data_IF_763475007827
#
_entry.id   IF_763475007827
#
_cell.length_a   1.000
_cell.length_b   1.000
_cell.length_c   1.000
_cell.angle_alpha   90.00
_cell.angle_beta   90.00
_cell.angle_gamma   90.00
#
_symmetry.space_group_name_H-M   'P 1'
#
loop_
_entity.id
_entity.type
_entity.pdbx_description
1 polymer ?
#
# COMPACT_ATOMS: atom_id res chain seq x y z
N UNK A 1 56.89 6.48 28.63
CA UNK A 1 55.71 5.72 28.95
C UNK A 1 55.02 6.84 27.73
N UNK A 2 54.22 5.93 26.69
CA UNK A 2 53.66 6.07 25.19
C UNK A 2 53.12 7.03 24.85
N UNK A 3 53.50 7.82 24.27
CA UNK A 3 52.41 8.68 22.77
C UNK A 3 51.82 7.99 21.90
N UNK A 4 52.96 6.99 21.95
CA UNK A 4 52.62 6.40 20.36
C UNK A 4 50.75 5.52 20.34
N UNK A 5 50.59 5.34 21.51
CA UNK A 5 49.45 4.33 22.04
C UNK A 5 48.12 5.45 21.69
N UNK A 6 48.13 6.86 22.14
CA UNK A 6 47.01 7.32 22.27
C UNK A 6 46.58 8.02 20.73
N UNK A 7 47.75 7.85 19.84
CA UNK A 7 47.43 8.43 18.75
C UNK A 7 46.75 7.10 17.76
N UNK A 8 46.93 5.95 18.07
CA UNK A 8 46.51 4.60 17.35
C UNK A 8 44.86 4.00 17.51
N UNK A 9 45.03 5.04 19.12
CA UNK A 9 43.45 4.73 19.84
C UNK A 9 42.00 5.83 18.91
N UNK A 10 42.65 7.10 18.69
CA UNK A 10 42.00 8.00 17.94
C UNK A 10 41.86 7.45 16.69
N UNK A 11 42.72 7.25 16.31
CA UNK A 11 42.78 6.65 14.47
C UNK A 11 41.66 5.26 14.10
N UNK A 12 41.74 4.23 15.05
CA UNK A 12 40.80 3.52 15.90
C UNK A 12 39.17 3.74 15.50
N UNK A 13 39.28 4.76 16.81
CA UNK A 13 37.91 5.59 17.19
C UNK A 13 37.24 6.18 15.72
N UNK A 14 38.31 6.82 15.39
CA UNK A 14 38.06 8.10 14.37
C UNK A 14 37.51 6.46 13.23
N UNK A 15 38.21 5.58 12.57
CA UNK A 15 37.73 4.42 12.07
C UNK A 15 36.22 3.37 12.49
N UNK A 16 36.22 3.37 13.44
CA UNK A 16 35.11 2.91 14.32
C UNK A 16 33.74 3.73 14.53
N UNK A 17 34.04 4.91 14.71
CA UNK A 17 32.75 6.18 14.50
C UNK A 17 32.86 6.00 12.40
N UNK A 18 33.55 5.72 11.87
CA UNK A 18 33.04 6.19 10.73
C UNK A 18 32.21 5.34 10.08
N UNK A 19 31.92 3.91 10.43
CA UNK A 19 31.50 2.94 10.20
C UNK A 19 29.88 2.76 10.83
N UNK A 20 29.59 3.92 11.75
CA UNK A 20 28.46 4.39 12.15
C UNK A 20 27.60 5.27 10.96
N UNK A 21 28.33 5.40 9.69
CA UNK A 21 27.71 6.69 8.95
C UNK A 21 27.72 5.76 7.83
N UNK A 22 26.51 5.11 7.70
CA UNK A 22 25.95 4.60 6.39
C UNK A 22 24.65 3.17 6.84
N UNK A 23 23.43 4.48 7.87
CA UNK A 23 22.09 3.99 7.21
C UNK A 23 22.55 4.06 5.65
N UNK A 24 22.22 2.53 5.11
CA UNK A 24 22.30 2.82 3.82
C UNK A 24 21.14 3.26 2.81
N UNK A 25 21.62 4.83 2.84
CA UNK A 25 20.15 5.91 1.85
C UNK A 25 20.10 4.84 0.58
N UNK A 26 18.77 4.31 0.25
CA UNK A 26 18.50 4.10 -0.40
C UNK A 26 18.05 5.51 -0.66
N UNK A 27 18.49 6.34 -2.12
CA UNK A 27 17.56 7.54 -2.97
C UNK A 27 16.70 6.02 -3.41
N UNK A 28 15.36 6.07 -3.63
CA UNK A 28 14.50 5.83 -3.74
C UNK A 28 14.41 6.43 -5.44
N UNK A 29 14.62 5.74 -6.21
CA UNK A 29 14.63 6.07 -7.77
C UNK A 29 13.37 5.43 -8.29
N UNK A 30 11.94 5.73 -8.01
CA UNK A 30 11.19 5.40 -8.42
C UNK A 30 10.98 5.72 -10.36
N UNK A 31 10.90 7.20 -10.62
CA UNK A 31 10.36 7.35 -11.72
C UNK A 31 11.49 7.49 -13.04
N UNK A 32 12.98 7.29 -12.45
CA UNK A 32 13.61 7.97 -13.56
C UNK A 32 14.71 7.05 -12.62
N UNK A 33 16.12 6.97 -13.43
CA UNK A 33 17.39 6.01 -12.94
C UNK A 33 18.26 6.67 -12.50
N UNK A 34 18.64 8.39 -12.62
CA UNK A 34 19.28 9.33 -11.97
C UNK A 34 17.93 9.71 -10.47
N UNK A 35 18.49 9.54 -9.32
CA UNK A 35 18.07 9.86 -8.05
C UNK A 35 18.20 11.15 -7.60
N UNK A 36 18.63 11.83 -8.08
CA UNK A 36 18.89 13.50 -8.65
C UNK A 36 17.63 13.86 -9.47
N UNK A 37 16.92 13.26 -10.05
CA UNK A 37 15.74 13.59 -11.36
C UNK A 37 14.75 14.54 -10.81
N UNK A 38 14.25 16.09 -11.09
CA UNK A 38 12.96 16.39 -10.38
C UNK A 38 11.69 15.70 -10.10
N UNK A 39 11.45 14.61 -10.96
CA UNK A 39 10.05 13.37 -10.22
C UNK A 39 10.57 12.72 -9.23
N UNK A 40 12.09 12.11 -8.72
CA UNK A 40 12.28 11.28 -8.09
C UNK A 40 12.47 12.34 -6.39
N UNK A 41 13.02 13.63 -6.68
CA UNK A 41 12.97 14.19 -5.77
C UNK A 41 11.38 14.75 -5.38
N UNK A 42 10.65 14.93 -5.90
CA UNK A 42 9.43 15.34 -5.72
C UNK A 42 8.50 14.38 -4.80
N UNK A 43 8.83 12.72 -5.60
CA UNK A 43 8.27 11.55 -4.56
C UNK A 43 9.30 11.63 -3.38
N UNK A 44 10.00 12.09 -3.19
CA UNK A 44 11.07 12.01 -2.04
C UNK A 44 10.44 13.05 -1.10
N UNK A 45 9.99 14.53 -1.41
CA UNK A 45 9.45 15.70 -0.36
C UNK A 45 8.21 14.90 0.01
N UNK A 46 7.47 14.43 -0.97
CA UNK A 46 5.92 13.98 -0.52
C UNK A 46 5.99 12.17 0.17
N UNK A 47 6.87 11.72 0.24
CA UNK A 47 6.36 10.36 0.81
C UNK A 47 7.61 10.07 2.08
N UNK A 48 8.54 10.73 2.40
CA UNK A 48 9.81 10.93 3.01
C UNK A 48 9.45 12.22 4.01
N UNK A 49 9.82 11.74 5.13
CA UNK A 49 10.07 12.85 6.35
C UNK A 49 11.55 12.43 6.97
N UNK A 50 12.43 13.65 7.61
CA UNK A 50 13.33 13.33 8.58
C UNK A 50 12.39 13.49 9.85
N UNK A 51 12.64 12.45 10.82
CA UNK A 51 12.11 11.86 12.03
C UNK A 51 12.93 11.48 13.35
N UNK A 52 12.87 12.17 14.23
CA UNK A 52 13.13 11.45 15.66
C UNK A 52 12.47 10.28 15.69
N UNK A 53 12.19 8.98 15.80
CA UNK A 53 11.79 7.67 16.13
C UNK A 53 10.87 8.06 17.78
N UNK A 54 11.10 8.94 18.66
CA UNK A 54 10.12 9.49 19.74
C UNK A 54 9.16 10.16 19.26
N UNK A 55 8.75 11.14 17.76
CA UNK A 55 7.93 11.67 16.96
C UNK A 55 7.04 10.50 16.91
N UNK A 56 7.75 9.27 16.12
CA UNK A 56 6.75 8.40 15.54
C UNK A 56 5.96 7.83 16.24
N UNK A 57 6.43 7.21 17.70
CA UNK A 57 5.82 6.45 18.93
C UNK A 57 4.86 6.98 19.77
N UNK A 58 4.76 8.83 19.40
CA UNK A 58 3.12 9.34 19.79
C UNK A 58 2.15 9.36 18.95
N UNK A 59 2.22 8.83 17.87
CA UNK A 59 0.75 8.76 16.75
C UNK A 59 -0.29 8.56 17.20
N UNK A 60 -0.44 7.63 18.11
CA UNK A 60 -1.35 6.97 18.82
C UNK A 60 -1.59 7.05 19.78
N UNK A 61 -2.36 8.14 20.16
CA UNK A 61 -2.62 8.35 21.65
C UNK A 61 -3.58 7.57 22.62
N UNK A 62 -4.76 7.18 21.76
CA UNK A 62 -5.81 6.23 22.09
C UNK A 62 -6.17 4.55 22.04
N UNK A 63 -5.10 3.89 21.92
CA UNK A 63 -5.22 2.53 21.88
C UNK A 63 -4.68 1.81 23.13
N UNK A 64 -4.04 2.29 23.82
CA UNK A 64 -3.27 1.72 25.31
C UNK A 64 -3.33 2.77 26.24
N UNK A 65 -3.51 2.29 27.65
CA UNK A 65 -3.30 3.29 28.86
C UNK A 65 -2.18 3.59 29.02
N UNK A 66 -1.06 2.93 28.61
CA UNK A 66 0.63 3.71 28.59
C UNK A 66 0.98 3.40 27.24
N UNK A 67 0.71 4.56 26.42
CA UNK A 67 1.05 4.41 24.93
C UNK A 67 2.56 4.40 24.74
N UNK A 68 3.52 5.54 26.13
CA UNK A 68 4.88 5.35 25.98
C UNK A 68 5.67 4.06 25.98
N UNK A 69 5.05 3.34 26.71
CA UNK A 69 5.62 2.08 27.39
C UNK A 69 5.77 1.00 25.84
N UNK A 70 5.11 0.69 25.22
CA UNK A 70 5.30 -0.07 24.26
C UNK A 70 5.81 0.07 23.32
N UNK A 71 5.99 0.97 22.77
CA UNK A 71 6.84 1.63 21.34
C UNK A 71 8.15 2.06 21.38
N UNK A 72 8.79 2.27 22.78
CA UNK A 72 10.29 2.90 23.19
C UNK A 72 10.85 1.19 23.01
N UNK A 73 10.12 0.17 24.03
CA UNK A 73 11.14 -0.95 23.99
C UNK A 73 11.75 -1.97 22.86
N UNK A 74 11.00 -1.77 21.61
CA UNK A 74 11.17 -3.02 21.01
C UNK A 74 11.16 -2.89 19.57
N UNK A 75 10.86 -1.31 18.82
CA UNK A 75 10.59 -1.35 17.70
C UNK A 75 11.65 -1.07 16.39
N UNK A 76 12.45 -0.44 16.77
CA UNK A 76 13.49 -0.16 15.44
C UNK A 76 14.71 -0.74 16.16
N UNK A 77 14.69 -0.56 17.84
CA UNK A 77 16.16 -0.92 18.64
C UNK A 77 16.31 -1.77 19.51
N UNK A 78 15.18 -3.22 19.06
CA UNK A 78 14.36 -3.90 19.88
C UNK A 78 14.84 -4.20 21.56
N UNK A 79 15.76 -3.03 21.99
CA UNK A 79 15.96 -2.76 23.46
C UNK A 79 15.94 -1.53 24.04
N UNK A 80 16.27 -0.52 23.14
CA UNK A 80 16.14 0.91 23.99
C UNK A 80 15.01 2.00 23.38
N UNK A 81 14.52 3.20 23.89
CA UNK A 81 13.68 4.03 23.56
C UNK A 81 13.77 4.86 22.37
N UNK A 82 14.87 4.87 21.28
CA UNK A 82 15.70 5.38 20.27
C UNK A 82 15.58 6.79 20.86
N UNK A 83 16.34 7.83 20.24
CA UNK A 83 17.26 9.30 20.61
C UNK A 83 17.21 10.08 19.96
N UNK A 84 17.03 11.43 19.57
CA UNK A 84 17.75 12.38 18.75
C UNK A 84 19.11 11.97 17.79
N UNK A 85 19.59 11.14 18.53
CA UNK A 85 20.78 10.37 17.73
C UNK A 85 20.53 9.65 16.17
N UNK A 86 19.00 8.92 16.67
CA UNK A 86 18.36 8.04 16.22
C UNK A 86 17.66 8.43 14.69
N UNK A 87 17.69 10.30 14.34
CA UNK A 87 17.12 10.92 13.41
C UNK A 87 17.59 9.90 11.97
N UNK A 88 16.59 9.60 11.57
CA UNK A 88 16.40 8.63 9.99
C UNK A 88 15.78 9.18 9.19
N UNK A 89 15.99 9.41 7.71
CA UNK A 89 14.69 9.38 7.13
C UNK A 89 13.82 8.22 7.70
N UNK A 90 12.17 8.69 7.17
CA UNK A 90 11.24 7.75 7.57
C UNK A 90 10.30 7.94 6.23
N UNK A 91 10.02 6.78 5.84
CA UNK A 91 8.47 6.55 4.13
C UNK A 91 7.22 6.10 4.94
N UNK A 92 6.38 6.20 4.04
CA UNK A 92 5.13 5.61 4.49
C UNK A 92 5.21 4.10 3.26
N UNK A 93 4.16 3.37 3.96
CA UNK A 93 4.58 2.42 2.65
C UNK A 93 3.70 2.81 1.41
N UNK A 94 4.55 2.52 -0.04
CA UNK A 94 4.38 3.29 -1.10
C UNK A 94 3.26 2.74 -2.10
N UNK A 95 2.41 1.49 -1.41
CA UNK A 95 0.89 1.36 -1.28
C UNK A 95 -0.31 2.31 -1.77
N UNK A 96 -0.02 3.34 -0.14
CA UNK A 96 -1.25 3.57 0.04
C UNK A 96 -1.66 5.02 0.54
N UNK A 97 -0.42 5.43 1.29
CA UNK A 97 -0.72 6.51 2.71
C UNK A 97 0.49 7.76 2.89
N UNK A 98 0.21 8.45 1.75
CA UNK A 98 1.21 9.71 2.04
C UNK A 98 1.36 10.50 3.11
N UNK A 99 2.28 11.68 3.06
CA UNK A 99 2.46 12.49 4.52
C UNK A 99 1.00 13.41 4.87
N UNK A 100 0.53 13.51 6.33
CA UNK A 100 -0.76 14.35 6.57
C UNK A 100 -0.32 15.62 6.32
N UNK A 101 0.64 16.40 6.40
CA UNK A 101 1.37 17.70 6.08
C UNK A 101 2.80 18.01 6.53
N UNK A 102 3.24 18.95 6.16
CA UNK A 102 4.31 19.27 6.37
C UNK A 102 4.40 21.02 6.97
N UNK A 103 5.90 21.33 7.46
CA UNK A 103 5.87 22.35 8.04
C UNK A 103 6.51 23.41 6.92
N UNK A 104 6.97 24.57 7.56
CA UNK A 104 6.56 26.07 6.48
C UNK A 104 8.09 25.61 5.88
N UNK A 105 8.98 24.90 5.83
CA UNK A 105 10.32 24.65 5.26
C UNK A 105 9.99 23.59 4.29
N UNK A 106 9.56 22.56 4.53
CA UNK A 106 9.47 21.34 4.01
C UNK A 106 8.00 21.71 2.81
N UNK A 107 7.27 22.32 3.02
CA UNK A 107 6.36 23.13 1.96
C UNK A 107 6.91 23.98 0.58
N UNK A 108 7.28 24.80 1.56
CA UNK A 108 8.50 25.61 0.72
C UNK A 108 9.15 24.79 -0.51
N UNK A 109 10.20 23.86 -0.04
CA UNK A 109 10.89 23.29 -0.03
C UNK A 109 9.90 22.07 -1.67
N UNK A 110 8.47 21.86 -1.31
CA UNK A 110 7.86 20.91 -2.03
C UNK A 110 7.26 22.09 -3.25
N UNK A 111 7.20 23.02 -2.69
CA UNK A 111 6.33 24.05 -3.60
C UNK A 111 7.30 24.78 -5.29
N UNK A 112 8.39 24.63 -4.40
CA UNK A 112 9.84 24.91 -5.36
C UNK A 112 9.87 23.67 -6.07
N UNK A 113 9.98 22.34 -5.44
CA UNK A 113 9.96 21.31 -6.87
C UNK A 113 8.86 21.16 -7.26
N UNK A 114 7.63 21.13 -7.58
CA UNK A 114 6.32 21.11 -8.37
C UNK A 114 7.15 22.13 -9.64
N UNK A 115 7.73 23.41 -8.89
CA UNK A 115 7.49 24.75 -10.27
C UNK A 115 8.92 24.00 -11.19
N UNK A 116 9.31 23.25 -10.90
CA UNK A 116 10.69 22.65 -11.33
C UNK A 116 10.16 21.39 -12.52
N UNK A 117 9.09 21.01 -12.42
CA UNK A 117 8.16 20.23 -13.90
C UNK A 117 8.45 20.54 -14.60
N UNK A 118 8.96 20.71 -15.17
CA UNK A 118 9.31 21.20 -17.23
C UNK A 118 8.92 20.10 -18.02
N UNK A 119 8.77 20.23 -19.27
CA UNK A 119 8.17 19.35 -20.72
C UNK A 119 9.15 18.63 -20.74
N UNK A 120 10.66 18.85 -20.80
CA UNK A 120 11.52 17.51 -20.62
C UNK A 120 11.14 16.06 -19.65
N UNK A 121 11.32 17.09 -18.55
CA UNK A 121 10.61 15.58 -17.37
C UNK A 121 9.00 15.36 -17.91
N UNK A 122 8.40 15.76 -18.54
CA UNK A 122 7.18 15.37 -18.79
C UNK A 122 7.12 13.63 -20.19
N UNK A 123 8.14 14.72 -20.82
CA UNK A 123 8.40 13.54 -22.36
C UNK A 123 9.12 12.73 -21.41
N UNK A 124 10.03 12.64 -21.10
CA UNK A 124 10.84 11.43 -20.18
C UNK A 124 9.86 10.44 -19.09
N UNK A 125 9.30 11.12 -18.42
CA UNK A 125 8.10 10.62 -18.14
C UNK A 125 7.05 9.81 -18.76
N UNK A 126 6.44 10.50 -19.39
CA UNK A 126 5.37 9.66 -20.57
C UNK A 126 6.23 8.73 -21.40
N UNK A 127 7.28 8.67 -21.86
CA UNK A 127 7.67 7.22 -22.48
C UNK A 127 7.42 6.60 -22.13
N UNK A 128 7.05 6.05 -20.56
CA UNK A 128 6.14 4.79 -19.94
C UNK A 128 5.17 5.40 -19.27
N UNK A 129 3.54 5.58 -20.18
CA UNK A 129 2.66 5.96 -19.42
C UNK A 129 2.28 5.37 -18.41
N UNK A 130 2.40 4.12 -18.20
CA UNK A 130 2.13 3.65 -16.57
C UNK A 130 2.86 4.20 -15.19
N UNK A 131 3.89 4.86 -15.41
CA UNK A 131 4.80 5.57 -14.63
C UNK A 131 4.42 6.52 -14.73
N UNK A 132 3.62 7.38 -15.86
CA UNK A 132 3.25 8.79 -15.46
C UNK A 132 1.49 8.63 -14.87
N UNK A 133 0.95 7.47 -14.96
CA UNK A 133 -0.29 7.35 -14.54
C UNK A 133 -0.03 7.21 -13.25
N UNK A 134 1.03 6.49 -12.49
CA UNK A 134 1.44 6.39 -10.95
C UNK A 134 1.69 7.37 -10.62
N UNK A 135 2.41 8.43 -10.91
CA UNK A 135 2.97 10.22 -10.44
C UNK A 135 2.09 10.72 -10.42
N UNK A 136 1.23 10.66 -10.99
CA UNK A 136 -0.39 11.35 -11.39
C UNK A 136 -1.24 11.11 -9.93
N UNK A 137 -1.26 9.94 -9.78
CA UNK A 137 -1.93 9.34 -8.95
C UNK A 137 -1.16 9.39 -7.27
N UNK A 138 0.43 9.70 -7.46
CA UNK A 138 0.86 10.27 -5.92
C UNK A 138 0.12 11.41 -5.92
N UNK A 139 0.73 12.76 -6.55
CA UNK A 139 0.25 13.83 -6.29
C UNK A 139 -1.09 13.95 -6.03
N UNK A 140 -2.38 13.71 -6.87
CA UNK A 140 -3.92 13.27 -6.46
C UNK A 140 -3.99 12.87 -4.87
N UNK A 141 -3.58 11.60 -4.34
CA UNK A 141 -3.11 10.67 -3.74
C UNK A 141 -2.55 12.09 -2.51
N UNK A 142 -1.43 13.07 -2.70
CA UNK A 142 -1.15 13.89 -1.28
C UNK A 142 -2.41 14.82 -1.52
N UNK A 143 -2.33 15.69 -2.42
CA UNK A 143 -3.39 16.82 -2.59
C UNK A 143 -5.02 16.10 -1.77
N UNK A 144 -5.27 15.08 -2.06
CA UNK A 144 -6.53 14.14 -1.57
C UNK A 144 -6.38 14.08 0.53
N UNK A 145 -4.93 13.68 0.87
CA UNK A 145 -4.82 13.96 1.98
C UNK A 145 -4.85 15.22 2.62
N UNK A 146 -3.86 16.11 2.14
CA UNK A 146 -3.94 17.60 2.42
C UNK A 146 -5.28 18.39 2.76
N UNK A 147 -6.22 18.08 1.71
CA UNK A 147 -7.58 18.25 1.88
C UNK A 147 -8.09 17.37 2.74
N UNK A 148 -8.33 16.37 3.18
CA UNK A 148 -9.26 15.46 4.26
C UNK A 148 -8.13 16.16 5.86
N UNK A 149 -6.83 16.48 5.95
CA UNK A 149 -6.27 16.88 7.61
C UNK A 149 -6.58 17.82 7.45
N UNK A 150 -7.14 19.14 6.85
CA UNK A 150 -6.70 20.05 6.38
C UNK A 150 -5.23 20.83 6.53
N UNK A 151 -4.35 20.41 5.93
CA UNK A 151 -2.89 20.89 6.43
C UNK A 151 -3.00 21.43 4.78
N UNK A 152 -1.60 22.50 5.20
CA UNK A 152 -1.20 23.14 4.00
C UNK A 152 -1.97 23.08 2.37
N UNK A 153 -3.14 23.82 2.92
CA UNK A 153 -4.03 24.28 1.77
C UNK A 153 -3.82 24.94 0.68
N UNK A 154 -2.81 25.95 0.88
CA UNK A 154 -2.01 26.32 -0.42
C UNK A 154 -0.79 25.39 -1.33
N UNK A 155 -0.91 23.87 -0.86
CA UNK A 155 -0.08 23.39 -1.92
C UNK A 155 -1.11 22.19 -2.97
N UNK A 156 -2.42 22.18 -2.57
CA UNK A 156 -3.32 21.53 -3.31
C UNK A 156 -3.83 21.64 -4.18
N UNK A 157 -4.13 23.15 -4.89
CA UNK A 157 -3.73 23.71 -6.73
C UNK A 157 -2.50 23.00 -7.24
N UNK A 158 -1.37 23.57 -6.22
CA UNK A 158 -0.29 23.00 -6.87
C UNK A 158 -0.14 21.59 -7.48
N UNK A 159 0.07 20.79 -6.44
CA UNK A 159 -0.41 19.39 -6.68
C UNK A 159 -1.18 18.90 -8.15
N UNK A 160 -2.88 19.55 -8.07
CA UNK A 160 -3.21 19.33 -8.80
C UNK A 160 -3.06 19.50 -10.64
N UNK A 161 -2.46 20.95 -10.38
CA UNK A 161 -1.63 21.55 -11.80
C UNK A 161 -0.51 20.54 -11.96
N UNK A 162 0.16 20.09 -11.06
CA UNK A 162 1.37 19.26 -11.49
C UNK A 162 1.31 17.57 -11.77
N UNK A 163 -0.42 17.26 -10.92
CA UNK A 163 -1.30 16.43 -11.60
C UNK A 163 -2.08 15.56 -13.06
N UNK A 164 -2.25 17.26 -13.30
CA UNK A 164 -2.53 17.49 -14.22
C UNK A 164 -1.99 17.96 -16.07
N UNK A 165 -0.32 18.47 -15.59
CA UNK A 165 0.34 18.44 -16.07
C UNK A 165 1.56 17.02 -16.43
N UNK A 166 1.20 16.14 -15.64
CA UNK A 166 1.49 14.29 -15.44
C UNK A 166 0.29 13.69 -16.68
N UNK A 167 -0.65 14.71 -16.86
CA UNK A 167 -1.96 13.19 -16.86
C UNK A 167 -1.27 13.49 -18.82
N UNK A 168 -2.07 12.09 -19.10
CA UNK A 168 -2.04 11.17 -20.51
C UNK A 168 -3.19 11.92 -21.58
N UNK A 169 -2.96 11.69 -22.77
CA UNK A 169 -4.39 12.43 -23.64
C UNK A 169 -5.73 10.90 -23.59
N UNK A 170 -6.82 11.17 -23.20
CA UNK A 170 -7.95 10.55 -23.38
C UNK A 170 -7.81 9.33 -24.30
N UNK A 171 -7.19 9.50 -25.10
CA UNK A 171 -7.13 8.01 -25.98
C UNK A 171 -6.38 6.86 -25.29
N UNK A 172 -5.14 7.46 -24.49
CA UNK A 172 -4.30 6.42 -23.75
C UNK A 172 -5.24 5.59 -22.82
N UNK A 173 -6.16 5.97 -22.61
CA UNK A 173 -7.62 5.39 -21.23
C UNK A 173 -8.38 4.62 -22.00
N UNK A 174 -8.94 4.54 -24.03
CA UNK A 174 -10.03 3.79 -24.15
C UNK A 174 -9.36 2.15 -24.71
N UNK A 175 -7.80 1.77 -23.84
CA UNK A 175 -7.11 0.40 -23.65
C UNK A 175 -8.06 -0.01 -22.15
N UNK A 176 -8.18 -1.71 -22.28
CA UNK A 176 -8.80 -2.07 -21.89
C UNK A 176 -8.56 -2.25 -19.93
N UNK A 177 -9.09 -2.06 -19.21
CA UNK A 177 -8.59 -2.47 -17.91
C UNK A 177 -8.11 -3.90 -17.18
N UNK A 178 -6.95 -3.93 -16.63
CA UNK A 178 -6.28 -4.58 -16.60
C UNK A 178 -7.50 -6.37 -16.53
N UNK A 179 -7.26 -7.50 -17.25
CA UNK A 179 -7.67 -8.66 -17.66
C UNK A 179 -7.56 -9.47 -16.59
N UNK A 180 -8.66 -10.19 -16.15
CA UNK A 180 -8.19 -11.34 -15.12
C UNK A 180 -7.24 -12.20 -15.66
N UNK A 181 -6.87 -12.86 -16.91
CA UNK A 181 -6.43 -13.62 -17.54
C UNK A 181 -5.15 -13.19 -16.57
N UNK A 182 -4.45 -11.87 -16.83
CA UNK A 182 -3.28 -11.85 -15.99
C UNK A 182 -2.84 -11.27 -15.11
N UNK A 183 -4.18 -11.14 -14.76
CA UNK A 183 -3.67 -11.10 -12.47
C UNK A 183 -3.69 -12.53 -11.91
N UNK A 184 -4.64 -13.35 -12.73
CA UNK A 184 -4.36 -14.72 -12.00
C UNK A 184 -3.09 -15.63 -12.49
N UNK A 185 -2.81 -15.32 -13.49
CA UNK A 185 -1.47 -16.00 -13.86
C UNK A 185 -0.21 -15.67 -13.15
N UNK A 186 -0.24 -14.03 -12.52
CA UNK A 186 0.50 -13.42 -11.51
C UNK A 186 0.52 -14.35 -10.50
N UNK A 187 -0.65 -14.83 -10.14
CA UNK A 187 -1.28 -15.52 -9.13
C UNK A 187 -0.58 -17.21 -8.98
N UNK A 188 -0.60 -17.42 -10.21
CA UNK A 188 -0.67 -18.87 -10.21
C UNK A 188 0.86 -19.33 -10.29
N UNK A 189 1.56 -18.16 -10.96
CA UNK A 189 3.10 -18.48 -11.33
C UNK A 189 3.80 -18.02 -9.80
N UNK A 190 3.13 -17.85 -8.52
CA UNK A 190 3.76 -17.21 -7.07
C UNK A 190 3.42 -18.32 -6.14
N UNK A 191 2.50 -18.60 -6.13
CA UNK A 191 1.43 -19.91 -5.18
C UNK A 191 1.49 -21.19 -5.93
N UNK A 192 2.00 -21.63 -6.95
CA UNK A 192 1.77 -22.88 -7.67
C UNK A 192 0.49 -23.10 -7.26
N UNK A 193 0.27 -24.35 -6.79
CA UNK A 193 -0.90 -25.30 -6.32
C UNK A 193 -2.09 -24.77 -5.76
N UNK A 194 -1.92 -23.79 -5.38
CA UNK A 194 -2.70 -23.12 -4.29
C UNK A 194 -3.67 -22.29 -4.65
N UNK A 195 -3.70 -21.84 -5.77
CA UNK A 195 -5.32 -21.15 -6.68
C UNK A 195 -6.11 -21.89 -7.28
N UNK A 196 -7.23 -21.72 -7.12
CA UNK A 196 -8.05 -22.26 -7.88
C UNK A 196 -8.03 -22.07 -9.40
N UNK A 197 -8.49 -23.03 -10.11
CA UNK A 197 -8.39 -22.55 -11.68
C UNK A 197 -9.32 -21.73 -12.25
N UNK A 198 -8.48 -20.67 -13.05
CA UNK A 198 -9.02 -19.13 -13.81
C UNK A 198 -10.84 -19.43 -13.83
N UNK A 199 -11.05 -20.59 -14.28
CA UNK A 199 -12.78 -20.63 -14.94
C UNK A 199 -13.46 -21.23 -13.58
N UNK A 200 -13.09 -21.34 -12.89
CA UNK A 200 -13.84 -21.18 -11.04
C UNK A 200 -14.27 -20.14 -10.59
N UNK A 201 -13.31 -19.04 -11.26
CA UNK A 201 -13.24 -17.73 -10.63
C UNK A 201 -14.45 -17.10 -11.27
N UNK A 202 -15.88 -16.38 -10.53
CA UNK A 202 -16.62 -15.60 -11.26
C UNK A 202 -16.20 -13.70 -10.62
N UNK A 203 -16.20 -12.81 -11.76
CA UNK A 203 -16.56 -11.82 -10.57
C UNK A 203 -18.00 -11.28 -9.92
N UNK A 204 -17.21 -10.82 -8.93
CA UNK A 204 -18.82 -10.54 -7.98
C UNK A 204 -18.67 -8.94 -7.87
N UNK A 205 -19.54 -8.28 -8.28
CA UNK A 205 -20.10 -6.28 -8.17
C UNK A 205 -20.63 -6.75 -6.97
N UNK A 206 -20.29 -5.68 -5.83
CA UNK A 206 -20.87 -5.07 -4.61
C UNK A 206 -21.41 -3.89 -4.67
N UNK A 207 -22.63 -3.51 -4.06
CA UNK A 207 -22.35 -2.07 -3.70
C UNK A 207 -21.27 -1.63 -2.42
N UNK A 208 -20.91 -0.79 -3.71
CA UNK A 208 -19.31 -0.12 -2.95
C UNK A 208 -19.33 0.82 -1.74
N UNK A 209 -19.01 0.37 -0.96
CA UNK A 209 -19.34 1.58 0.52
C UNK A 209 -18.30 2.83 0.40
N UNK A 210 -18.17 3.62 1.03
CA UNK A 210 -17.08 5.15 0.61
C UNK A 210 -15.51 5.06 -0.09
N UNK A 211 -15.31 3.14 1.00
CA UNK A 211 -13.99 3.19 0.39
C UNK A 211 -13.45 2.47 -0.71
N UNK A 212 -14.41 2.41 -1.53
CA UNK A 212 -14.43 1.59 -3.24
C UNK A 212 -15.16 2.21 -3.87
N UNK A 213 -15.41 3.87 -3.77
CA UNK A 213 -16.46 4.43 -4.47
C UNK A 213 -15.40 5.29 -5.78
N UNK A 214 -15.02 5.01 -6.67
CA UNK A 214 -13.77 5.61 -7.73
C UNK A 214 -13.98 7.07 -8.07
N UNK A 215 -15.61 7.52 -7.47
CA UNK A 215 -15.50 9.35 -7.45
C UNK A 215 -15.01 9.63 -6.12
N UNK A 216 -14.51 9.05 -5.08
CA UNK A 216 -14.07 9.66 -3.23
C UNK A 216 -13.02 8.74 -3.68
N UNK A 217 -12.45 7.83 -4.70
CA UNK A 217 -10.85 7.07 -4.17
C UNK A 217 -10.43 6.78 -5.41
N UNK A 218 -9.21 7.55 -5.66
CA UNK A 218 -8.04 7.80 -6.40
C UNK A 218 -7.93 6.36 -7.47
N UNK A 219 -8.51 4.85 -6.55
CA UNK A 219 -8.36 3.51 -7.11
C UNK A 219 -9.78 2.99 -7.25
N UNK A 220 -9.44 1.84 -8.75
CA UNK A 220 -10.94 1.44 -9.06
C UNK A 220 -10.80 -0.15 -7.66
N UNK A 221 -11.36 -1.04 -7.77
CA UNK A 221 -11.00 -2.92 -7.09
C UNK A 221 -11.81 -3.53 -7.80
N UNK A 222 -11.84 -4.56 -8.35
CA UNK A 222 -12.41 -5.78 -9.22
C UNK A 222 -12.11 -7.10 -7.84
N UNK A 223 -13.36 -7.92 -7.34
CA UNK A 223 -13.20 -8.86 -6.85
C UNK A 223 -13.78 -10.04 -7.61
N UNK A 224 -12.95 -11.66 -7.31
CA UNK A 224 -13.34 -12.49 -8.21
C UNK A 224 -13.70 -13.49 -7.25
N UNK A 225 -14.32 -14.56 -6.80
CA UNK A 225 -14.44 -15.68 -5.95
C UNK A 225 -14.58 -16.94 -6.93
N UNK A 226 -14.31 -17.72 -5.79
CA UNK A 226 -14.25 -19.36 -6.44
C UNK A 226 -15.00 -19.87 -5.24
N UNK A 227 -15.86 -20.98 -5.46
CA UNK A 227 -16.39 -21.71 -4.57
C UNK A 227 -15.53 -23.40 -4.57
N UNK A 228 -15.02 -23.87 -3.57
CA UNK A 228 -14.53 -25.00 -3.89
C UNK A 228 -15.81 -26.37 -4.22
N UNK A 229 -16.77 -25.93 -4.28
CA UNK A 229 -17.73 -26.80 -5.31
C UNK A 229 -17.95 -26.06 -6.37
N UNK A 230 -19.16 -27.00 -7.14
CA UNK A 230 -19.28 -26.45 -8.74
C UNK A 230 -19.95 -24.78 -8.49
N UNK A 231 -20.00 -23.93 -9.79
CA UNK A 231 -19.97 -22.90 -10.29
C UNK A 231 -21.54 -22.05 -9.74
N UNK A 232 -22.30 -23.33 -9.73
CA UNK A 232 -24.22 -23.69 -9.42
C UNK A 232 -23.65 -23.21 -7.32
N UNK A 233 -23.06 -23.68 -6.98
CA UNK A 233 -22.47 -23.60 -5.43
C UNK A 233 -22.47 -21.91 -5.32
N UNK A 234 -21.94 -21.31 -6.23
CA UNK A 234 -20.58 -20.00 -5.74
C UNK A 234 -22.31 -19.13 -6.14
N UNK A 235 -23.49 -19.32 -7.29
CA UNK A 235 -24.54 -18.57 -7.91
C UNK A 235 -25.20 -18.62 -6.42
N UNK A 236 -25.80 -19.87 -6.06
CA UNK A 236 -26.18 -20.22 -4.90
C UNK A 236 -25.76 -18.79 -3.54
N UNK A 237 -24.46 -19.10 -3.22
CA UNK A 237 -24.18 -18.31 -2.22
C UNK A 237 -24.53 -16.61 -2.35
N UNK A 238 -24.04 -16.61 -3.45
CA UNK A 238 -24.21 -14.75 -3.90
C UNK A 238 -25.43 -14.56 -3.84
N UNK A 239 -26.59 -15.05 -4.52
CA UNK A 239 -27.61 -14.85 -4.31
C UNK A 239 -28.69 -15.07 -2.61
N UNK A 240 -28.35 -15.94 -2.22
CA UNK A 240 -27.98 -16.10 -0.93
C UNK A 240 -28.05 -14.70 -0.09
N UNK A 241 -26.66 -14.32 0.25
CA UNK A 241 -26.28 -13.28 0.44
C UNK A 241 -26.88 -11.39 -0.16
N UNK A 242 -26.85 -11.86 -1.53
CA UNK A 242 -27.88 -10.18 -2.24
C UNK A 242 -29.42 -10.36 -1.41
N UNK A 243 -30.12 -11.16 -1.52
CA UNK A 243 -31.52 -11.42 -0.52
C UNK A 243 -31.33 -10.83 0.75
N UNK A 244 -30.00 -10.96 1.33
CA UNK A 244 -29.86 -10.05 2.69
C UNK A 244 -29.93 -11.22 3.54
N UNK A 245 -30.11 -12.76 3.24
CA UNK A 245 -29.76 -13.69 4.07
C UNK A 245 -28.41 -14.23 4.97
N UNK A 246 -28.56 -14.66 6.02
CA UNK A 246 -27.01 -14.90 6.79
C UNK A 246 -26.33 -16.23 6.13
N UNK A 247 -25.26 -15.95 5.21
CA UNK A 247 -24.41 -16.59 4.63
C UNK A 247 -23.21 -17.63 5.38
N UNK A 248 -22.97 -19.00 5.38
CA UNK A 248 -21.81 -19.12 5.83
C UNK A 248 -20.74 -19.79 4.89
N UNK A 249 -19.62 -18.66 4.60
CA UNK A 249 -18.30 -19.14 3.91
C UNK A 249 -17.75 -20.46 4.01
N UNK A 250 -18.26 -21.12 2.94
CA UNK A 250 -17.21 -22.62 3.07
C UNK A 250 -15.90 -22.87 3.08
N UNK A 251 -15.51 -23.46 3.82
CA UNK A 251 -13.43 -24.35 3.60
C UNK A 251 -13.13 -24.37 2.50
N UNK A 252 -11.85 -23.65 2.01
CA UNK A 252 -11.90 -23.52 0.67
C UNK A 252 -12.51 -22.44 -0.86
N UNK A 253 -13.22 -21.70 0.32
CA UNK A 253 -13.44 -20.55 -0.51
C UNK A 253 -12.31 -19.49 -0.85
N UNK A 254 -12.18 -19.44 -2.12
CA UNK A 254 -11.19 -18.04 -2.73
C UNK A 254 -11.49 -17.03 -2.93
N UNK A 255 -10.66 -15.93 -2.75
CA UNK A 255 -11.21 -14.09 -3.54
C UNK A 255 -9.87 -14.06 -4.10
N UNK A 256 -10.39 -13.14 -5.46
CA UNK A 256 -9.06 -12.54 -6.04
C UNK A 256 -9.25 -10.87 -5.23
N UNK A 257 -8.66 -10.08 -5.17
CA UNK A 257 -8.85 -8.76 -4.89
C UNK A 257 -7.57 -8.03 -5.72
N UNK A 258 -8.21 -6.96 -6.55
CA UNK A 258 -7.81 -6.45 -7.09
C UNK A 258 -7.26 -5.04 -7.41
N UNK A 259 -6.92 -4.07 -6.84
CA UNK A 259 -6.62 -2.59 -6.88
C UNK A 259 -6.30 -1.99 -7.61
N UNK A 260 -6.53 -1.06 -8.87
CA UNK A 260 -6.22 -0.61 -9.82
C UNK A 260 -6.02 1.37 -9.44
N UNK A 261 -5.35 1.94 -10.66
CA UNK A 261 -4.48 3.13 -10.19
C UNK A 261 -6.25 4.33 -11.04
N UNK A 262 -7.28 4.94 -10.52
CA UNK A 262 -8.15 5.57 -11.64
C UNK A 262 -6.88 7.15 -11.71
N UNK A 263 -6.78 7.68 -12.86
CA UNK A 263 -6.60 8.40 -13.26
C UNK A 263 -7.24 9.64 -13.75
N UNK A 264 -6.23 10.92 -13.85
CA UNK A 264 -7.49 11.69 -14.90
C UNK A 264 -6.60 11.87 -16.25
N UNK A 265 -7.30 12.33 -17.37
CA UNK A 265 -6.68 12.93 -18.63
C UNK A 265 -6.44 14.14 -18.26
N UNK A 266 -6.10 14.85 -19.65
CA UNK A 266 -5.53 16.40 -19.75
C UNK A 266 -6.22 16.91 -20.38
N UNK A 267 -7.79 16.36 -19.49
CA UNK A 267 -9.15 17.74 -19.55
C UNK A 267 -9.56 17.45 -18.28
N UNK A 268 -9.08 16.45 -17.33
CA UNK A 268 -9.35 16.41 -15.86
C UNK A 268 -10.24 15.15 -16.02
N UNK A 269 -11.27 14.55 -17.02
CA UNK A 269 -11.89 13.30 -16.78
C UNK A 269 -11.64 12.03 -15.85
N UNK A 270 -11.84 11.50 -15.18
CA UNK A 270 -11.45 10.39 -14.65
C UNK A 270 -11.70 9.16 -15.41
N UNK A 271 -10.72 8.35 -15.04
CA UNK A 271 -10.37 6.79 -16.12
C UNK A 271 -9.86 5.79 -15.11
N UNK A 272 -10.83 4.36 -15.11
CA UNK A 272 -10.22 3.61 -14.86
C UNK A 272 -8.60 3.00 -15.64
N UNK A 273 -7.94 2.50 -15.19
CA UNK A 273 -6.26 2.21 -15.92
C UNK A 273 -5.89 0.79 -15.41
N UNK A 274 -5.19 0.52 -16.28
CA UNK A 274 -4.71 -0.96 -16.57
C UNK A 274 -3.96 -1.19 -15.74
N UNK A 275 -3.50 -0.13 -14.81
CA UNK A 275 -2.39 -0.17 -13.63
C UNK A 275 -2.73 -0.75 -12.14
N UNK A 276 -2.34 -2.23 -12.10
CA UNK A 276 -2.94 -2.89 -11.24
C UNK A 276 -1.61 -2.63 -9.78
N UNK A 277 -1.79 -1.87 -8.88
CA UNK A 277 -1.10 -1.62 -8.02
C UNK A 277 -0.93 -2.52 -6.76
N UNK A 278 -2.15 -3.15 -5.93
CA UNK A 278 -2.19 -3.78 -5.01
C UNK A 278 -3.01 -5.55 -6.04
N UNK A 279 -2.69 -6.87 -5.54
CA UNK A 279 -3.22 -7.71 -5.63
C UNK A 279 -3.18 -8.93 -4.61
N UNK A 280 -4.25 -8.75 -3.73
CA UNK A 280 -4.82 -10.04 -2.79
C UNK A 280 -5.16 -11.49 -3.39
N UNK A 281 -4.78 -12.21 -2.53
CA UNK A 281 -5.61 -13.72 -2.78
C UNK A 281 -5.53 -14.28 -1.49
N UNK A 282 -6.60 -14.57 -1.50
CA UNK A 282 -7.40 -14.71 0.08
C UNK A 282 -8.16 -16.07 -0.17
N UNK A 283 -7.87 -17.39 0.84
CA UNK A 283 -8.74 -18.47 1.17
C UNK A 283 -8.86 -18.63 2.11
N UNK A 284 -10.22 -19.21 2.61
CA UNK A 284 -10.37 -19.58 3.64
C UNK A 284 -9.90 -21.62 4.50
N UNK A 285 -9.14 -21.52 4.53
CA UNK A 285 -8.10 -22.66 5.01
C UNK A 285 -9.12 -23.37 6.00
N UNK A 286 -9.59 -22.60 7.48
CA UNK A 286 -9.46 -23.14 8.24
C UNK A 286 -10.65 -22.58 8.91
N UNK A 287 -11.76 -22.74 9.85
CA UNK A 287 -12.65 -22.25 11.30
C UNK A 287 -11.77 -22.27 12.28
N UNK A 288 -10.82 -23.50 12.85
CA UNK A 288 -10.62 -23.81 14.23
C UNK A 288 -9.64 -22.27 14.27
N UNK A 289 -9.48 -21.96 15.75
CA UNK A 289 -8.35 -20.97 16.09
C UNK A 289 -7.03 -21.28 15.70
N UNK A 290 -6.37 -20.40 15.24
CA UNK A 290 -4.42 -20.54 14.95
C UNK A 290 -4.21 -21.22 16.15
N UNK A 291 -3.60 -22.04 15.57
CA UNK A 291 -2.32 -23.20 16.16
C UNK A 291 -1.41 -23.66 16.00
N UNK A 292 -0.38 -24.28 16.36
CA UNK A 292 1.15 -25.29 15.91
C UNK A 292 0.55 -26.05 14.71
N UNK A 293 -0.23 -26.85 15.25
CA UNK A 293 -1.04 -27.74 14.35
C UNK A 293 -2.15 -27.24 13.28
N UNK A 294 -2.47 -26.27 13.56
CA UNK A 294 -3.90 -25.43 12.64
C UNK A 294 -2.81 -23.93 12.29
N UNK A 295 -1.77 -24.14 11.46
CA UNK A 295 -1.12 -23.08 11.21
C UNK A 295 -1.99 -22.47 9.80
N UNK A 296 -2.58 -21.46 10.13
CA UNK A 296 -3.07 -20.65 8.91
C UNK A 296 -2.06 -18.79 9.00
N UNK A 297 -2.92 -18.19 8.01
CA UNK A 297 -1.97 -16.71 7.38
C UNK A 297 -2.61 -15.70 8.69
N UNK A 298 -3.82 -15.90 9.22
CA UNK A 298 -4.90 -15.09 10.21
C UNK A 298 -5.43 -15.89 11.10
N UNK A 299 -6.23 -15.86 12.37
CA UNK A 299 -7.08 -16.14 13.53
C UNK A 299 -8.16 -16.15 12.87
N UNK A 300 -8.45 -16.27 11.63
CA UNK A 300 -9.73 -16.61 10.90
C UNK A 300 -9.69 -17.73 10.51
N UNK A 301 -8.41 -18.53 10.33
CA UNK A 301 -8.15 -19.47 9.19
C UNK A 301 -8.06 -19.23 8.09
N UNK A 302 -7.96 -17.71 7.64
CA UNK A 302 -7.64 -17.22 6.38
C UNK A 302 -6.19 -17.34 5.63
N UNK A 303 -5.86 -17.71 4.75
CA UNK A 303 -4.63 -18.04 4.66
C UNK A 303 -4.46 -16.09 3.13
N UNK A 304 -3.72 -15.65 3.49
CA UNK A 304 -3.69 -14.85 2.26
C UNK A 304 -2.22 -14.66 1.69
N UNK A 305 -2.13 -14.35 0.39
CA UNK A 305 -0.97 -14.05 -0.56
C UNK A 305 -1.46 -12.06 -0.84
N UNK A 306 -0.12 -11.67 -0.93
CA UNK A 306 -0.53 -10.23 -1.15
C UNK A 306 1.25 -9.69 -2.22
N UNK A 307 0.54 -9.20 -3.53
CA UNK A 307 1.52 -8.52 -4.53
C UNK A 307 0.93 -7.50 -4.62
N UNK A 308 2.24 -6.51 -4.88
CA UNK A 308 2.40 -5.09 -5.54
C UNK A 308 3.12 -4.83 -6.49
N UNK A 309 2.21 -4.05 -7.26
CA UNK A 309 3.61 -3.42 -8.34
C UNK A 309 4.10 -2.10 -8.01
N UNK A 310 5.22 -2.45 -7.21
CA UNK A 310 6.54 -1.41 -7.30
C UNK A 310 6.40 -0.47 -8.26
N UNK A 311 6.84 1.05 -8.03
CA UNK A 311 7.15 1.77 -8.77
C UNK A 311 8.84 1.35 -9.58
N UNK A 312 9.66 1.31 -8.73
CA UNK A 312 10.67 0.41 -9.73
C UNK A 312 10.47 -0.45 -10.53
N UNK A 313 9.51 -1.46 -9.73
CA UNK A 313 9.63 -2.89 -10.90
C UNK A 313 8.76 -2.42 -11.93
N UNK A 314 7.63 -1.57 -11.81
CA UNK A 314 7.03 -1.21 -13.29
C UNK A 314 7.84 -0.22 -14.12
N UNK A 315 9.39 0.48 -13.61
CA UNK A 315 9.98 1.13 -14.30
C UNK A 315 11.08 0.01 -14.80
N UNK A 316 11.54 -1.02 -14.55
CA UNK A 316 12.45 -1.82 -14.75
C UNK A 316 11.87 -3.09 -15.46
N UNK A 317 10.72 -3.15 -15.24
CA UNK A 317 10.04 -5.03 -15.83
C UNK A 317 8.83 -4.57 -16.12
N UNK A 318 8.19 -4.06 -16.26
CA UNK A 318 6.68 -3.45 -16.73
C UNK A 318 5.69 -3.39 -15.65
N UNK A 319 4.35 -3.56 -16.43
CA UNK A 319 3.21 -4.14 -15.37
C UNK A 319 2.79 -5.40 -14.61
N UNK A 320 3.96 -6.59 -15.42
CA UNK A 320 4.14 -7.62 -15.22
C UNK A 320 4.91 -8.17 -13.61
N UNK A 321 5.56 -6.98 -13.49
CA UNK A 321 6.30 -7.03 -12.41
C UNK A 321 6.71 -6.98 -10.87
N UNK A 322 5.42 -7.79 -10.61
CA UNK A 322 5.08 -7.93 -9.22
C UNK A 322 5.73 -8.65 -8.44
N UNK A 323 5.88 -7.83 -7.21
CA UNK A 323 6.54 -8.06 -5.99
C UNK A 323 5.24 -8.79 -5.29
N UNK A 324 5.95 -10.19 -4.96
CA UNK A 324 5.58 -10.44 -3.56
C UNK A 324 5.47 -10.23 -2.01
N UNK A 325 4.75 -9.59 -1.52
CA UNK A 325 5.31 -9.94 0.39
C UNK A 325 5.27 -11.17 1.01
N UNK A 326 6.10 -11.47 1.32
CA UNK A 326 6.48 -12.94 2.17
C UNK A 326 6.21 -12.39 3.49
N UNK A 327 5.17 -13.80 3.88
CA UNK A 327 3.97 -13.94 5.05
C UNK A 327 5.08 -13.52 6.15
N UNK A 328 6.28 -13.50 6.44
CA UNK A 328 7.27 -13.08 8.09
C UNK A 328 7.20 -11.91 7.49
N UNK A 329 7.59 -10.87 6.44
CA UNK A 329 7.51 -9.75 6.15
C UNK A 329 6.20 -9.23 6.32
N UNK A 330 4.67 -9.88 5.69
CA UNK A 330 3.77 -9.60 5.95
C UNK A 330 3.21 -9.06 7.49
N UNK A 331 3.52 -10.06 8.32
CA UNK A 331 3.78 -9.77 10.03
C UNK A 331 4.70 -8.60 9.82
N UNK A 332 3.75 -7.37 10.71
CA UNK A 332 5.11 -6.34 11.31
C UNK A 332 5.01 -5.06 10.61
N UNK A 333 4.23 -4.63 10.34
CA UNK A 333 3.68 -2.85 10.12
C UNK A 333 5.02 -1.87 10.22
N UNK A 334 4.91 -2.28 8.75
CA UNK A 334 6.31 -0.92 8.41
C UNK A 334 5.76 0.04 8.18
N UNK A 335 4.58 0.40 8.47
CA UNK A 335 3.89 1.98 8.33
C UNK A 335 3.82 3.12 10.03
N UNK A 336 3.93 2.16 10.48
CA UNK A 336 4.81 2.58 12.42
C UNK A 336 5.78 2.93 12.46
N UNK A 337 6.60 4.43 11.87
CA UNK A 337 7.60 4.97 11.49
C UNK A 337 7.36 6.39 10.19
N UNK A 338 6.63 7.04 9.99
CA UNK A 338 6.20 7.82 9.41
C UNK A 338 5.46 8.70 10.21
N UNK A 339 5.27 9.98 9.45
CA UNK A 339 4.32 11.06 10.38
C UNK A 339 2.80 10.78 9.98
N UNK A 340 2.86 9.72 9.76
CA UNK A 340 1.18 9.12 9.47
C UNK A 340 0.68 9.26 11.28
N UNK A 341 -0.71 9.91 11.52
CA UNK A 341 -1.65 8.98 12.38
C UNK A 341 -2.70 8.15 12.03
N UNK A 342 -2.04 7.30 11.60
CA UNK A 342 -2.48 6.09 11.40
C UNK A 342 -1.99 4.73 11.88
N UNK A 343 -2.56 4.36 12.95
CA UNK A 343 -2.97 3.15 13.56
C UNK A 343 -2.75 1.72 12.67
N UNK A 344 -2.31 0.93 12.46
CA UNK A 344 -3.02 -0.51 11.73
C UNK A 344 -4.18 -0.84 12.10
N UNK A 345 -5.00 -0.08 13.45
CA UNK A 345 -6.20 -0.76 13.32
C UNK A 345 -7.04 -1.24 12.15
N UNK A 346 -6.91 -0.50 10.85
CA UNK A 346 -7.05 -0.52 9.64
C UNK A 346 -6.74 -1.76 8.64
N UNK A 347 -5.09 -2.52 8.65
CA UNK A 347 -5.15 -3.10 7.42
C UNK A 347 -5.08 -4.68 7.55
N UNK A 348 -6.56 -4.84 7.65
CA UNK A 348 -6.46 -6.90 7.28
C UNK A 348 -5.95 -7.78 8.35
N UNK A 349 -4.66 -7.69 8.93
CA UNK A 349 -4.04 -9.42 9.92
C UNK A 349 -4.71 -9.06 11.54
N UNK A 350 -5.12 -7.50 11.58
CA UNK A 350 -6.06 -6.91 13.07
C UNK A 350 -7.13 -7.74 13.03
N UNK A 351 -7.98 -7.31 12.27
CA UNK A 351 -9.54 -7.11 12.10
C UNK A 351 -9.72 -8.58 12.03
N UNK A 352 -9.27 -9.51 11.64
CA UNK A 352 -9.29 -10.96 11.74
C UNK A 352 -8.88 -11.52 13.07
N UNK A 353 -9.67 -10.84 14.03
CA UNK A 353 -9.12 -10.87 15.66
C UNK A 353 -10.32 -12.09 16.32
N UNK A 354 -10.75 -13.36 16.55
CA UNK A 354 -11.97 -13.51 16.39
C UNK A 354 -12.26 -13.54 18.07
N UNK A 355 -12.19 -12.70 19.15
CA UNK A 355 -12.57 -12.58 20.11
C UNK A 355 -13.66 -11.13 20.06
N UNK A 356 -14.75 -11.07 19.79
CA UNK A 356 -15.76 -9.79 19.56
C UNK A 356 -15.72 -9.30 18.14
N UNK A 357 -15.31 -9.94 16.76
CA UNK A 357 -15.94 -9.98 15.56
C UNK A 357 -17.19 -10.08 15.11
N UNK A 358 -18.21 -8.82 14.82
CA UNK A 358 -19.63 -9.07 14.66
C UNK A 358 -19.68 -10.51 13.48
N UNK A 359 -19.27 -10.91 12.64
CA UNK A 359 -19.65 -11.86 11.10
C UNK A 359 -18.76 -13.02 11.08
N UNK A 360 -18.25 -14.23 12.33
CA UNK A 360 -17.64 -15.28 11.80
C UNK A 360 -17.58 -16.13 11.16
N UNK A 361 -18.99 -15.96 10.78
CA UNK A 361 -19.52 -17.03 9.43
C UNK A 361 -19.21 -16.70 8.44
N UNK A 362 -18.95 -15.09 8.42
CA UNK A 362 -18.39 -15.00 6.98
C UNK A 362 -16.95 -15.49 6.83
N UNK A 363 -16.03 -15.50 7.77
CA UNK A 363 -14.78 -16.41 7.54
C UNK A 363 -13.77 -15.00 6.59
N UNK A 364 -13.68 -13.86 6.63
CA UNK A 364 -13.37 -12.86 6.55
C UNK A 364 -13.87 -12.49 4.99
N UNK A 365 -14.65 -13.12 4.71
CA UNK A 365 -15.25 -12.31 3.42
C UNK A 365 -16.75 -11.18 2.97
N UNK A 366 -16.00 -10.41 3.58
CA UNK A 366 -17.33 -8.80 3.88
C UNK A 366 -18.07 -8.76 2.89
N UNK A 367 -17.77 -9.09 1.09
CA UNK A 367 -18.02 -9.03 0.46
C UNK A 367 -19.76 -9.81 0.54
N UNK A 368 -19.73 -10.72 1.12
CA UNK A 368 -21.07 -11.71 1.16
C UNK A 368 -22.24 -11.38 2.39
N UNK A 369 -21.70 -10.17 2.97
CA UNK A 369 -22.84 -9.21 3.55
C UNK A 369 -24.11 -8.32 2.96
N UNK A 370 -25.48 -8.68 3.56
CA UNK A 370 -26.36 -8.82 3.19
C UNK A 370 -26.61 -6.81 2.52
N UNK A 371 -25.80 -5.99 3.47
CA UNK A 371 -25.26 -4.85 2.84
C UNK A 371 -24.69 -4.38 1.65
N UNK A 372 -23.92 -5.50 1.67
CA UNK A 372 -22.76 -5.37 -0.04
C UNK A 372 -23.36 -5.65 -0.99
N UNK A 373 -24.83 -6.17 -0.85
CA UNK A 373 -25.31 -6.62 -2.11
C UNK A 373 -24.88 -7.15 -3.60
N UNK A 374 -23.94 -8.34 -2.94
CA UNK A 374 -23.35 -8.92 -4.34
C UNK A 374 -23.95 -9.57 -5.00
N UNK A 375 -23.47 -9.49 -6.69
CA UNK A 375 -23.88 -10.04 -7.27
C UNK A 375 -22.46 -10.20 -8.44
N UNK A 376 -23.11 -11.32 -9.31
CA UNK A 376 -22.56 -12.23 -10.63
C UNK A 376 -22.46 -11.18 -11.46
N UNK A 377 -20.86 -10.57 -11.91
CA UNK A 377 -20.77 -9.63 -13.12
C UNK A 377 -21.89 -10.25 -14.27
#
# INVERSE_FOLDING_TARGET
MNTTTVSLMSALLSMLLSTATTAQQHKAAPYHDSPSHVLNRVFDAMQFATVTPVRVGLAIESEHDDARAFYVLRWVHATRPGSDADRGRYGGDERQLVREGFDEVEEAKLRTLLDTLDDEARKELHETPELAIYFQHDLLRMAQRLADTKRNAELIPRLLEAAKWAALPAEYFHREVARFDALHAILAKSEGRHVAKKEQFSEVLRKSTRLFDASRTLLWSRVWLAHPGEGAALRALIDTARDGKSVEAPIGLEAILAQGIVAIDDHGEPHATKVVIDLRHQRLANRDALSVDNATTSHDGVDFGIWFLSREALRKGGIDAFATVEQDKATIFRDYGSLKRTTYRAQCTLCHRTTDTPEPHLGGFPLLRAHAKPQVA
#
